data_IF_733858001012
#
_entry.id   IF_733858001012
#
_cell.length_a   1.000
_cell.length_b   1.000
_cell.length_c   1.000
_cell.angle_alpha   90.00
_cell.angle_beta   90.00
_cell.angle_gamma   90.00
#
_symmetry.space_group_name_H-M   'P 1'
#
loop_
_entity.id
_entity.type
_entity.pdbx_description
1 polymer ?
#
# COMPACT_ATOMS: atom_id res chain seq x y z
N UNK A 1 6.62 18.38 9.53
CA UNK A 1 6.56 16.81 9.18
C UNK A 1 6.62 16.42 8.11
N UNK A 2 7.53 15.32 7.93
CA UNK A 2 7.71 15.22 6.33
C UNK A 2 6.75 13.42 6.92
N UNK A 3 6.25 12.75 5.59
CA UNK A 3 5.74 12.16 5.61
C UNK A 3 6.10 11.07 4.47
N UNK A 4 6.32 9.88 4.16
CA UNK A 4 7.14 9.26 3.01
C UNK A 4 5.41 8.23 2.60
N UNK A 5 5.12 8.11 1.28
CA UNK A 5 4.34 7.66 0.69
C UNK A 5 4.05 6.26 0.21
N UNK A 6 4.69 5.19 1.03
CA UNK A 6 5.13 4.14 0.27
C UNK A 6 3.79 3.59 -0.64
N UNK A 7 4.22 3.08 -1.62
CA UNK A 7 2.84 2.31 -2.65
C UNK A 7 3.46 0.73 -2.85
N UNK A 8 2.39 -0.40 -2.15
CA UNK A 8 2.41 -1.55 -2.52
C UNK A 8 1.49 -1.93 -3.52
N UNK A 9 1.85 -2.93 -4.17
CA UNK A 9 0.94 -3.69 -5.70
C UNK A 9 0.26 -4.59 -4.32
N UNK A 10 -1.12 -4.21 -4.68
CA UNK A 10 -2.31 -4.97 -3.44
C UNK A 10 -2.91 -5.97 -4.46
N UNK A 11 -3.36 -5.16 -5.88
CA UNK A 11 -4.20 -6.25 -6.89
C UNK A 11 -3.81 -5.76 -8.30
N UNK A 12 -4.25 -6.88 -8.96
CA UNK A 12 -3.47 -6.87 -10.56
C UNK A 12 -4.56 -8.21 -11.28
N UNK A 13 -5.35 -7.02 -12.45
CA UNK A 13 -6.48 -7.15 -13.43
C UNK A 13 -6.29 -8.32 -13.98
N UNK A 14 -6.82 -9.86 -13.99
CA UNK A 14 -6.81 -11.13 -14.96
C UNK A 14 -8.21 -10.59 -16.16
N UNK A 15 -7.77 -10.45 -17.08
CA UNK A 15 -8.71 -10.43 -18.55
C UNK A 15 -9.00 -11.67 -18.56
N UNK A 16 -10.50 -12.37 -19.19
CA UNK A 16 -11.52 -11.37 -19.64
C UNK A 16 -12.04 -10.86 -17.98
N UNK A 17 -13.01 -9.53 -18.72
CA UNK A 17 -14.15 -8.64 -17.98
C UNK A 17 -13.19 -8.06 -16.77
N UNK A 18 -13.91 -7.77 -15.54
CA UNK A 18 -13.87 -7.20 -14.52
C UNK A 18 -12.89 -8.26 -12.85
N UNK A 19 -12.06 -8.86 -13.84
CA UNK A 19 -11.90 -9.61 -12.60
C UNK A 19 -10.01 -9.31 -11.50
N UNK A 20 -10.24 -9.47 -11.01
CA UNK A 20 -9.20 -8.88 -10.03
C UNK A 20 -8.64 -10.16 -8.91
N UNK A 21 -7.26 -10.12 -8.57
CA UNK A 21 -6.12 -11.09 -8.66
C UNK A 21 -5.72 -10.35 -6.86
N UNK A 22 -5.53 -10.59 -5.93
CA UNK A 22 -4.97 -10.25 -4.93
C UNK A 22 -3.08 -11.22 -5.21
N UNK A 23 -1.88 -9.87 -4.42
CA UNK A 23 -1.07 -9.98 -4.57
C UNK A 23 -0.97 -11.40 -3.68
N UNK A 24 -1.26 -11.85 -2.66
CA UNK A 24 -0.98 -12.52 -1.62
C UNK A 24 -2.20 -13.78 -1.41
N UNK A 25 -2.91 -13.77 -2.26
CA UNK A 25 -3.34 -14.82 -2.53
C UNK A 25 -4.41 -15.43 -3.97
N UNK A 26 -4.60 -16.62 -4.41
CA UNK A 26 -4.84 -17.19 -5.46
C UNK A 26 -6.19 -16.84 -5.76
N UNK A 27 -6.86 -16.11 -4.95
CA UNK A 27 -8.08 -16.05 -5.13
C UNK A 27 -8.63 -14.67 -6.09
N UNK A 28 -9.44 -14.83 -6.91
CA UNK A 28 -9.82 -14.25 -8.31
C UNK A 28 -11.09 -13.73 -7.89
N UNK A 29 -11.20 -12.52 -7.55
CA UNK A 29 -12.62 -11.63 -7.55
C UNK A 29 -13.50 -11.36 -8.91
N UNK A 30 -14.37 -11.28 -8.75
CA UNK A 30 -15.38 -11.09 -9.88
C UNK A 30 -15.98 -9.11 -10.06
N UNK A 31 -14.82 -8.65 -8.93
CA UNK A 31 -15.14 -6.97 -9.44
C UNK A 31 -13.64 -6.27 -8.54
N UNK A 32 -13.55 -5.36 -9.08
CA UNK A 32 -12.81 -4.70 -8.13
C UNK A 32 -12.85 -4.39 -6.44
N UNK A 33 -14.02 -3.81 -6.07
CA UNK A 33 -14.69 -3.43 -4.90
C UNK A 33 -15.11 -4.82 -4.23
N UNK A 34 -14.51 -6.14 -4.16
CA UNK A 34 -14.12 -7.20 -3.58
C UNK A 34 -12.71 -7.51 -3.30
N UNK A 35 -12.15 -7.23 -4.35
CA UNK A 35 -10.64 -7.37 -4.04
C UNK A 35 -10.20 -5.82 -3.08
N UNK A 36 -10.66 -5.10 -3.16
CA UNK A 36 -10.55 -3.57 -2.68
C UNK A 36 -10.85 -4.20 -0.87
N UNK A 37 -11.63 -4.64 -0.58
CA UNK A 37 -12.54 -5.49 0.21
C UNK A 37 -11.91 -6.44 1.18
N UNK A 38 -11.15 -7.25 0.14
CA UNK A 38 -10.25 -8.03 0.98
C UNK A 38 -8.68 -7.27 1.39
N UNK A 39 -8.40 -6.55 0.42
CA UNK A 39 -6.96 -5.91 0.65
C UNK A 39 -7.66 -4.72 2.35
N UNK A 40 -8.68 -4.45 2.40
CA UNK A 40 -8.47 -3.40 3.65
C UNK A 40 -9.15 -4.61 4.74
N UNK A 41 -9.59 -5.55 4.60
CA UNK A 41 -9.79 -6.46 5.99
C UNK A 41 -8.34 -7.35 6.41
N UNK A 42 -7.50 -7.22 5.58
CA UNK A 42 -6.08 -7.41 5.52
C UNK A 42 -5.09 -6.88 6.08
N UNK A 43 -5.09 -5.34 5.85
CA UNK A 43 -3.78 -3.80 5.60
C UNK A 43 -4.71 -3.36 6.50
N UNK A 44 -5.99 -2.88 6.51
CA UNK A 44 -6.56 -1.73 7.41
C UNK A 44 -6.24 -0.32 6.26
N UNK A 45 -5.98 -0.79 4.99
CA UNK A 45 -5.72 0.66 4.04
C UNK A 45 -6.66 1.07 3.33
N UNK A 46 -6.86 2.48 3.66
CA UNK A 46 -7.83 3.02 2.43
C UNK A 46 -7.47 3.74 1.53
N UNK A 47 -6.27 3.99 1.19
CA UNK A 47 -6.16 5.08 0.34
C UNK A 47 -5.53 3.52 -0.44
N UNK A 48 -6.13 3.86 -1.75
CA UNK A 48 -6.03 3.33 -3.05
C UNK A 48 -5.26 3.81 -4.33
N UNK A 49 -4.82 3.95 -5.51
CA UNK A 49 -3.77 3.83 -6.61
C UNK A 49 -4.09 2.82 -7.50
N UNK A 50 -5.22 3.37 -8.46
CA UNK A 50 -5.70 2.03 -10.11
C UNK A 50 -5.28 2.86 -10.67
N UNK A 51 -3.84 1.91 -10.99
CA UNK A 51 -3.18 2.47 -12.35
C UNK A 51 -4.45 1.36 -13.72
N UNK A 52 -5.43 2.10 -14.21
CA UNK A 52 -6.61 1.30 -14.91
C UNK A 52 -5.78 0.78 -15.91
N UNK A 53 -4.70 1.19 -16.52
CA UNK A 53 -4.04 0.57 -18.33
C UNK A 53 -3.22 -0.21 -18.00
N UNK A 54 -2.46 -0.34 -16.93
CA UNK A 54 -1.94 -1.16 -16.62
C UNK A 54 -2.64 -2.13 -15.38
N UNK A 55 -3.71 -2.11 -15.41
CA UNK A 55 -4.59 -3.20 -14.30
C UNK A 55 -4.05 -3.57 -13.08
N UNK A 56 -3.10 -2.58 -12.28
CA UNK A 56 -2.94 -2.47 -10.79
C UNK A 56 -3.36 -1.76 -9.90
N UNK A 57 -3.39 -2.50 -8.88
CA UNK A 57 -3.84 -1.31 -7.58
C UNK A 57 -2.92 -1.46 -6.94
N UNK A 58 -2.37 -0.13 -6.18
CA UNK A 58 -1.14 0.27 -5.22
C UNK A 58 -2.13 0.59 -4.10
N UNK A 59 -1.59 -0.13 -2.67
CA UNK A 59 -2.34 0.53 -1.43
C UNK A 59 -1.41 1.83 -1.07
N UNK A 60 -1.90 2.75 -0.57
CA UNK A 60 -0.80 4.04 -0.23
C UNK A 60 -0.66 3.77 1.39
N UNK A 61 0.44 3.28 1.99
CA UNK A 61 0.37 3.83 3.46
C UNK A 61 1.44 4.79 3.46
N UNK A 62 0.74 5.82 4.84
CA UNK A 62 1.27 7.08 5.03
C UNK A 62 1.80 6.75 6.39
N UNK A 63 3.42 6.46 6.15
CA UNK A 63 4.67 6.19 7.41
C UNK A 63 4.84 7.42 8.22
N UNK A 64 4.64 8.10 9.35
CA UNK A 64 4.77 8.73 10.10
C UNK A 64 6.51 8.59 9.99
N UNK A 65 7.70 8.97 9.65
CA UNK A 65 8.86 9.69 9.49
C UNK A 65 9.02 10.18 11.07
N UNK A 66 9.44 8.91 12.15
CA UNK A 66 9.90 9.60 12.96
C UNK A 66 10.89 10.22 13.13
N UNK A 67 11.01 11.66 13.73
CA UNK A 67 12.60 12.25 13.59
C UNK A 67 13.69 11.60 13.81
N UNK A 68 14.71 11.78 13.29
CA UNK A 68 16.19 11.03 13.77
C UNK A 68 16.62 11.83 15.20
N UNK A 69 17.06 11.33 16.31
CA UNK A 69 16.97 11.56 17.44
C UNK A 69 18.10 12.45 17.08
N UNK A 70 17.62 13.95 17.48
CA UNK A 70 18.80 15.05 17.79
C UNK A 70 20.52 13.87 18.31
N UNK A 71 21.64 14.33 17.38
CA UNK A 71 22.95 13.72 17.68
C UNK A 71 23.26 14.65 18.63
N UNK A 72 23.10 14.04 19.67
CA UNK A 72 23.98 14.81 20.71
C UNK A 72 25.14 14.80 20.69
N UNK A 73 26.10 15.84 20.30
CA UNK A 73 27.35 16.20 20.00
C UNK A 73 27.94 16.77 21.62
N UNK A 74 28.06 16.24 22.88
CA UNK A 74 28.65 16.46 23.67
C UNK A 74 29.83 17.21 23.40
N UNK A 75 29.95 18.21 23.46
CA UNK A 75 31.54 19.24 23.21
C UNK A 75 32.33 18.60 24.13
N UNK A 76 32.45 18.14 25.15
CA UNK A 76 32.98 17.58 26.77
C UNK A 76 32.32 16.19 26.84
N UNK A 77 32.75 15.05 25.67
CA UNK A 77 32.97 14.03 26.80
C UNK A 77 33.28 13.87 27.90
N UNK A 78 32.00 13.28 28.91
CA UNK A 78 32.46 13.06 30.20
C UNK A 78 32.51 11.19 29.82
#
# INVERSE_FOLDING_TARGET
MEYTEEKTLVLERQPPGDRWKPTDSNTIFESLTDGLEHCYQKSGCRDYHLAALDGKVFSIDKAEIKPEPPKSFSLYGE
#
